data_IF_566016890026
#
_entry.id   IF_566016890026
#
_cell.length_a   1.000
_cell.length_b   1.000
_cell.length_c   1.000
_cell.angle_alpha   90.00
_cell.angle_beta   90.00
_cell.angle_gamma   90.00
#
_symmetry.space_group_name_H-M   'P 1'
#
loop_
_entity.id
_entity.type
_entity.pdbx_description
1 polymer ?
#
# COMPACT_ATOMS: atom_id res chain seq x y z
N UNK A 1 11.75 -13.57 -40.19
CA UNK A 1 11.38 -12.62 -39.43
C UNK A 1 12.30 -11.13 -39.75
N UNK A 2 11.61 -9.64 -40.68
CA UNK A 2 12.43 -8.66 -41.12
C UNK A 2 12.72 -7.77 -39.65
N UNK A 3 14.37 -7.07 -39.71
CA UNK A 3 14.89 -6.35 -38.65
C UNK A 3 14.23 -5.30 -37.73
N UNK A 4 12.82 -5.16 -38.63
CA UNK A 4 11.80 -3.93 -38.21
C UNK A 4 11.08 -4.82 -37.18
N UNK A 5 10.52 -6.29 -37.50
CA UNK A 5 9.60 -6.95 -36.89
C UNK A 5 10.40 -6.94 -34.90
N UNK A 6 11.64 -7.61 -35.06
CA UNK A 6 12.10 -7.85 -33.91
C UNK A 6 12.38 -6.67 -32.74
N UNK A 7 12.45 -5.37 -33.54
CA UNK A 7 12.68 -4.13 -32.78
C UNK A 7 11.03 -3.46 -32.38
N UNK A 8 10.12 -3.79 -33.12
CA UNK A 8 8.97 -3.56 -32.68
C UNK A 8 8.27 -4.32 -31.15
N UNK A 9 8.64 -5.66 -31.47
CA UNK A 9 8.44 -6.42 -30.08
C UNK A 9 9.35 -5.90 -28.90
N UNK A 10 10.31 -5.94 -29.32
CA UNK A 10 11.28 -5.25 -27.56
C UNK A 10 10.99 -4.18 -27.46
N UNK A 11 10.35 -3.49 -27.88
CA UNK A 11 9.79 -1.87 -27.64
C UNK A 11 8.29 -2.14 -27.28
N UNK A 12 7.79 -3.14 -27.08
CA UNK A 12 6.43 -3.57 -27.01
C UNK A 12 7.04 -4.20 -25.83
N UNK A 13 7.86 -5.50 -25.69
CA UNK A 13 8.21 -5.49 -24.12
C UNK A 13 8.68 -4.67 -23.40
N UNK A 14 9.42 -3.92 -23.60
CA UNK A 14 9.83 -2.97 -22.60
C UNK A 14 8.67 -2.23 -21.99
N UNK A 15 8.08 -1.73 -22.82
CA UNK A 15 6.75 -0.57 -22.32
C UNK A 15 6.00 -1.25 -21.42
N UNK A 16 5.53 -2.95 -21.86
CA UNK A 16 4.69 -3.32 -20.78
C UNK A 16 5.34 -3.27 -19.06
N UNK A 17 7.02 -3.50 -19.14
CA UNK A 17 7.43 -3.74 -18.06
C UNK A 17 7.81 -2.63 -17.37
N UNK A 18 7.75 -1.37 -18.16
CA UNK A 18 7.61 -0.06 -17.71
C UNK A 18 6.65 -0.15 -17.33
N UNK A 19 5.28 -0.52 -17.55
CA UNK A 19 3.73 -0.24 -16.69
C UNK A 19 3.81 -1.08 -15.61
N UNK A 20 4.40 -1.98 -15.80
CA UNK A 20 4.19 -3.31 -14.14
C UNK A 20 5.31 -2.41 -13.41
N UNK A 21 5.63 -1.91 -13.37
CA UNK A 21 7.06 -1.28 -12.51
C UNK A 21 6.43 0.09 -11.59
N UNK A 22 5.52 0.60 -12.27
CA UNK A 22 4.19 1.72 -12.16
C UNK A 22 3.51 1.26 -11.06
N UNK A 23 2.58 0.10 -11.43
CA UNK A 23 1.62 -0.16 -11.10
C UNK A 23 1.80 -1.00 -9.79
N UNK A 24 3.45 -1.79 -9.68
CA UNK A 24 3.56 -2.35 -7.91
C UNK A 24 4.39 -1.41 -7.09
N UNK A 25 5.25 -0.34 -7.67
CA UNK A 25 5.90 0.28 -6.62
C UNK A 25 5.11 1.62 -6.04
N UNK A 26 3.91 2.23 -6.42
CA UNK A 26 3.10 3.45 -5.87
C UNK A 26 1.58 3.28 -5.36
N UNK A 27 1.80 2.22 -4.97
CA UNK A 27 0.60 1.79 -4.19
C UNK A 27 0.74 1.27 -2.77
N UNK A 28 1.38 1.63 -1.82
CA UNK A 28 1.67 1.24 -0.87
C UNK A 28 0.39 0.78 -0.04
N UNK A 29 -0.15 -0.31 0.01
CA UNK A 29 -1.77 -1.02 0.38
C UNK A 29 -1.70 -0.13 1.79
N UNK A 30 -2.71 0.15 1.49
CA UNK A 30 -3.87 1.18 2.37
C UNK A 30 -4.92 0.23 2.88
N UNK A 31 -4.81 -0.01 4.34
CA UNK A 31 -5.92 -0.97 4.65
C UNK A 31 -7.28 -0.20 4.77
N UNK A 32 -8.23 -0.88 4.80
CA UNK A 32 -9.43 -0.04 5.37
C UNK A 32 -9.52 1.03 6.56
N UNK A 33 -10.27 2.09 6.44
CA UNK A 33 -10.50 2.93 7.65
C UNK A 33 -11.72 2.61 7.92
N UNK A 34 -11.92 1.29 8.35
CA UNK A 34 -13.27 0.97 9.07
C UNK A 34 -12.71 1.33 10.46
N UNK A 35 -13.93 1.72 11.33
CA UNK A 35 -14.64 2.02 12.58
C UNK A 35 -14.29 0.87 13.19
N UNK A 36 -12.91 0.48 13.95
CA UNK A 36 -12.95 -0.57 14.92
C UNK A 36 -13.54 -1.07 16.17
N UNK A 37 -14.06 -2.01 16.94
CA UNK A 37 -15.17 -1.89 18.23
C UNK A 37 -14.14 -2.42 18.87
N UNK A 38 -13.39 -1.34 19.80
CA UNK A 38 -12.70 -1.99 20.99
C UNK A 38 -13.82 -2.22 22.17
N UNK A 39 -12.79 -2.89 23.14
CA UNK A 39 -13.56 -3.55 24.59
C UNK A 39 -13.62 -2.20 25.39
N UNK A 40 -14.55 -2.03 26.42
CA UNK A 40 -15.00 -0.76 27.47
C UNK A 40 -13.48 -0.58 27.86
N UNK A 41 -12.80 0.78 28.09
CA UNK A 41 -11.58 1.59 28.99
C UNK A 41 -10.58 1.76 27.61
N UNK A 42 -10.82 1.00 26.26
CA UNK A 42 -10.08 1.02 25.00
C UNK A 42 -10.70 1.76 23.77
N UNK A 43 -9.18 2.98 23.34
CA UNK A 43 -10.21 3.87 22.19
C UNK A 43 -9.75 3.31 21.09
N UNK A 44 -10.73 3.37 19.55
CA UNK A 44 -9.70 2.77 18.54
C UNK A 44 -8.86 3.74 18.04
N UNK A 45 -7.94 3.33 17.20
CA UNK A 45 -6.77 4.09 16.26
C UNK A 45 -7.18 4.12 15.04
N UNK A 46 -7.45 4.61 14.60
CA UNK A 46 -7.75 4.39 12.63
C UNK A 46 -6.19 4.17 12.40
N UNK A 47 -6.26 3.33 11.49
CA UNK A 47 -5.15 3.01 10.38
C UNK A 47 -4.27 4.47 9.82
N UNK A 48 -3.26 4.60 10.02
CA UNK A 48 -2.12 5.36 9.25
C UNK A 48 -0.90 5.46 8.94
N UNK A 49 -0.30 6.17 7.95
CA UNK A 49 0.79 5.75 7.28
C UNK A 49 2.03 6.29 8.85
N UNK A 50 3.21 5.59 8.34
CA UNK A 50 4.25 5.83 9.22
C UNK A 50 4.84 7.23 8.12
N UNK A 51 4.98 8.22 8.53
CA UNK A 51 5.93 9.54 8.18
C UNK A 51 7.13 8.93 7.80
N UNK A 52 7.33 8.48 8.08
CA UNK A 52 9.77 8.12 8.55
C UNK A 52 9.69 7.01 7.85
N UNK A 53 8.67 6.06 7.35
CA UNK A 53 8.97 4.46 6.42
C UNK A 53 8.18 4.51 5.80
N UNK A 54 6.89 5.35 5.44
CA UNK A 54 6.10 5.45 4.21
C UNK A 54 4.95 3.85 4.66
N UNK A 55 4.99 2.77 5.44
CA UNK A 55 4.00 2.15 5.72
C UNK A 55 3.19 1.98 6.11
N UNK A 56 1.76 1.93 6.04
CA UNK A 56 0.63 1.69 6.45
C UNK A 56 0.58 0.83 7.64
N UNK A 57 0.10 1.46 9.08
CA UNK A 57 -0.07 0.44 10.09
C UNK A 57 -1.35 0.57 10.22
N UNK A 58 -1.87 -0.57 10.43
CA UNK A 58 -3.59 -0.98 10.84
C UNK A 58 -3.92 -0.74 11.74
N UNK A 59 -5.23 -0.36 11.82
CA UNK A 59 -5.76 0.00 13.02
C UNK A 59 -6.07 -0.85 14.23
N UNK A 60 -5.95 -0.15 15.41
CA UNK A 60 -5.86 -1.07 16.68
C UNK A 60 -6.61 -0.52 17.64
N UNK A 61 -6.55 -1.28 19.07
CA UNK A 61 -7.28 -0.32 20.01
C UNK A 61 -6.34 -0.28 21.19
N UNK A 62 -6.36 1.28 21.92
CA UNK A 62 -5.23 1.34 22.56
C UNK A 62 -5.95 1.52 23.88
N UNK A 63 -5.63 1.93 25.11
CA UNK A 63 -5.87 1.76 26.17
C UNK A 63 -6.14 3.38 26.70
N UNK A 64 -7.37 3.98 26.99
CA UNK A 64 -7.01 4.98 27.80
C UNK A 64 -6.48 5.06 28.76
N UNK A 65 -5.71 6.76 28.69
CA UNK A 65 -4.91 7.37 29.68
C UNK A 65 -5.37 6.99 31.21
N UNK A 66 -4.55 6.05 31.38
CA UNK A 66 -4.79 5.35 33.33
C UNK A 66 -5.14 4.44 33.53
N UNK A 67 -5.84 3.19 32.49
CA UNK A 67 -5.99 2.75 31.92
C UNK A 67 -4.51 1.57 32.09
N UNK A 68 -4.25 0.60 32.67
CA UNK A 68 -2.74 -0.41 32.39
C UNK A 68 -3.51 -1.85 32.59
#
# INVERSE_FOLDING_TARGET
MTRQAKVRIVTLFLGLVSLAAIAGGCGSWQPSMEEGKCSEGRKWVPPAQDPSTGEWKEGYCEWLPGQK
#
